data_IF_034021240079
#
_entry.id   IF_034021240079
#
_cell.length_a   1.000
_cell.length_b   1.000
_cell.length_c   1.000
_cell.angle_alpha   90.00
_cell.angle_beta   90.00
_cell.angle_gamma   90.00
#
_symmetry.space_group_name_H-M   'P 1'
#
loop_
_entity.id
_entity.type
_entity.pdbx_description
1 polymer ?
#
# COMPACT_ATOMS: atom_id res chain seq x y z
N UNK A 1 -28.41 -2.42 -53.79
CA UNK A 1 -28.70 -3.13 -52.96
C UNK A 1 -27.17 -2.98 -52.11
N UNK A 2 -27.02 -2.02 -51.17
CA UNK A 2 -25.46 -1.97 -50.42
C UNK A 2 -25.78 -2.02 -48.97
N UNK A 3 -26.08 -2.90 -48.05
CA UNK A 3 -26.64 -3.09 -46.80
C UNK A 3 -26.05 -3.68 -45.86
N UNK A 4 -24.97 -4.26 -46.32
CA UNK A 4 -24.42 -5.70 -45.68
C UNK A 4 -22.97 -5.47 -45.01
N UNK A 5 -22.51 -3.56 -45.13
CA UNK A 5 -21.23 -3.38 -44.45
C UNK A 5 -21.07 -2.76 -43.18
N UNK A 6 -22.35 -1.98 -43.28
CA UNK A 6 -22.49 -1.01 -42.50
C UNK A 6 -22.76 -1.66 -40.71
N UNK A 7 -23.57 -2.72 -40.77
CA UNK A 7 -23.71 -3.61 -39.37
C UNK A 7 -23.21 -4.08 -38.84
N UNK A 8 -22.03 -4.58 -39.55
CA UNK A 8 -20.77 -5.64 -39.47
C UNK A 8 -19.60 -4.56 -39.20
N UNK A 9 -19.66 -3.15 -38.98
CA UNK A 9 -18.16 -2.77 -38.66
C UNK A 9 -19.11 -1.83 -37.44
N UNK A 10 -20.52 -1.27 -37.16
CA UNK A 10 -21.17 -1.30 -35.92
C UNK A 10 -20.82 -2.36 -34.90
N UNK A 11 -20.93 -3.75 -35.00
CA UNK A 11 -20.85 -4.57 -34.50
C UNK A 11 -19.39 -4.46 -33.61
N UNK A 12 -18.32 -4.59 -34.83
CA UNK A 12 -16.80 -4.63 -34.32
C UNK A 12 -16.38 -3.00 -33.57
N UNK A 13 -16.91 -2.18 -33.39
CA UNK A 13 -16.86 -1.13 -32.85
C UNK A 13 -17.31 -1.00 -31.58
N UNK A 14 -18.19 -1.71 -31.24
CA UNK A 14 -18.99 -2.12 -30.42
C UNK A 14 -18.34 -3.03 -29.30
N UNK A 15 -17.76 -4.09 -29.66
CA UNK A 15 -16.79 -5.27 -29.15
C UNK A 15 -15.82 -4.57 -29.04
N UNK A 16 -14.67 -4.03 -29.52
CA UNK A 16 -14.15 -2.89 -28.92
C UNK A 16 -13.99 -2.08 -27.90
N UNK A 17 -15.24 -1.29 -28.45
CA UNK A 17 -15.83 -0.53 -26.95
C UNK A 17 -15.75 -0.94 -25.82
N UNK A 18 -16.60 -2.47 -25.90
CA UNK A 18 -16.89 -3.03 -24.55
C UNK A 18 -15.68 -4.08 -23.78
N UNK A 19 -14.63 -4.14 -24.87
CA UNK A 19 -13.40 -4.75 -24.41
C UNK A 19 -12.50 -3.65 -23.76
N UNK A 20 -12.41 -2.54 -23.86
CA UNK A 20 -11.69 -1.81 -23.90
C UNK A 20 -12.48 -1.05 -22.54
N UNK A 21 -13.81 -1.30 -22.49
CA UNK A 21 -14.65 -0.62 -20.87
C UNK A 21 -14.13 -1.52 -20.13
N UNK A 22 -13.93 -3.36 -20.16
CA UNK A 22 -13.76 -4.49 -19.21
C UNK A 22 -12.72 -4.26 -18.72
N UNK A 23 -11.11 -4.05 -19.69
CA UNK A 23 -9.72 -3.84 -19.53
C UNK A 23 -9.81 -2.52 -18.59
N UNK A 24 -10.27 -1.47 -18.67
CA UNK A 24 -10.28 -0.11 -17.56
C UNK A 24 -10.88 -0.76 -16.38
N UNK A 25 -12.22 -1.04 -16.34
CA UNK A 25 -12.69 -1.58 -15.27
C UNK A 25 -11.54 -2.54 -14.31
N UNK A 26 -10.80 -3.51 -15.21
CA UNK A 26 -10.23 -4.35 -14.55
C UNK A 26 -8.65 -3.93 -13.91
N UNK A 27 -8.06 -2.76 -14.65
CA UNK A 27 -6.79 -2.09 -14.33
C UNK A 27 -7.03 -1.17 -13.62
N UNK A 28 -8.12 -0.71 -12.93
CA UNK A 28 -8.95 -0.06 -11.98
C UNK A 28 -8.99 -0.44 -10.60
N UNK A 29 -9.33 -1.81 -10.98
CA UNK A 29 -9.50 -2.86 -9.54
C UNK A 29 -7.97 -3.33 -9.15
N UNK A 30 -7.42 -3.21 -9.98
CA UNK A 30 -5.94 -3.95 -10.03
C UNK A 30 -5.07 -2.58 -9.30
N UNK A 31 -5.56 -1.48 -9.43
CA UNK A 31 -4.90 -0.39 -9.25
C UNK A 31 -5.42 0.05 -7.31
N UNK A 32 -6.52 -0.30 -7.23
CA UNK A 32 -7.15 0.49 -6.03
C UNK A 32 -6.68 -0.80 -4.78
N UNK A 33 -7.10 -1.83 -5.31
CA UNK A 33 -7.02 -3.18 -4.15
C UNK A 33 -5.43 -3.16 -3.44
N UNK A 34 -4.40 -3.36 -4.78
CA UNK A 34 -3.45 -4.04 -3.55
C UNK A 34 -2.94 -3.10 -2.51
N UNK A 35 -2.57 -1.60 -2.55
CA UNK A 35 -2.10 -1.33 -1.31
C UNK A 35 -3.13 -1.74 0.14
N UNK A 36 -4.08 -1.97 0.11
CA UNK A 36 -4.91 -2.40 1.15
C UNK A 36 -4.71 -3.58 1.52
N UNK A 37 -4.31 -4.51 0.64
CA UNK A 37 -4.10 -6.02 0.58
C UNK A 37 -2.58 -6.01 1.19
N UNK A 38 -1.49 -5.46 1.09
CA UNK A 38 -0.12 -4.98 1.63
C UNK A 38 -0.54 -4.29 2.90
N UNK A 39 -1.14 -3.50 3.21
CA UNK A 39 -1.41 -2.79 4.65
C UNK A 39 -1.64 -3.98 5.70
N UNK A 40 -3.05 -5.02 5.40
CA UNK A 40 -3.62 -6.01 5.78
C UNK A 40 -2.46 -7.12 6.25
N UNK A 41 -2.26 -7.79 4.57
CA UNK A 41 -0.69 -8.39 5.69
C UNK A 41 0.54 -8.06 6.30
N UNK A 42 0.99 -6.75 5.90
CA UNK A 42 1.71 -6.20 6.71
C UNK A 42 0.99 -5.94 8.49
N UNK A 43 0.10 -5.66 8.77
CA UNK A 43 -0.64 -5.20 10.14
C UNK A 43 -1.03 -6.81 10.96
N UNK A 44 -1.36 -8.13 9.92
CA UNK A 44 -1.12 -9.53 10.68
C UNK A 44 0.37 -9.84 10.92
N UNK A 45 1.27 -9.47 9.67
CA UNK A 45 2.73 -10.06 10.54
C UNK A 45 3.23 -9.23 11.48
N UNK A 46 2.85 -7.71 11.75
CA UNK A 46 2.96 -7.07 13.09
C UNK A 46 2.41 -7.88 13.92
N UNK A 47 0.94 -7.93 14.31
CA UNK A 47 0.30 -8.60 15.16
C UNK A 47 0.49 -10.09 15.56
N UNK A 48 1.11 -11.04 14.96
CA UNK A 48 1.81 -12.33 14.96
C UNK A 48 3.29 -11.75 16.14
N UNK A 49 4.17 -10.97 15.48
CA UNK A 49 4.99 -10.39 15.84
C UNK A 49 4.97 -9.94 17.11
N UNK A 50 4.13 -9.00 17.31
CA UNK A 50 4.20 -8.18 18.43
C UNK A 50 3.25 -9.46 19.96
N UNK A 51 2.62 -10.52 19.65
CA UNK A 51 2.87 -11.38 20.16
C UNK A 51 3.61 -12.53 20.93
N UNK A 52 4.69 -12.60 19.43
CA UNK A 52 5.71 -13.68 19.84
C UNK A 52 6.50 -12.69 20.65
N UNK A 53 6.70 -11.51 20.52
CA UNK A 53 7.80 -10.66 21.59
C UNK A 53 7.45 -10.18 22.71
N UNK A 54 6.27 -10.24 23.31
CA UNK A 54 5.63 -9.77 24.86
C UNK A 54 5.29 -11.17 25.14
N UNK A 55 6.24 -12.41 24.86
CA UNK A 55 6.36 -13.67 25.69
C UNK A 55 7.70 -13.43 26.68
N UNK A 56 7.29 -13.69 27.96
CA UNK A 56 8.49 -13.76 29.23
C UNK A 56 9.92 -14.24 28.54
N UNK A 57 9.83 -14.93 27.80
CA UNK A 57 11.49 -15.38 27.54
C UNK A 57 12.04 -14.45 25.93
N UNK A 58 11.43 -13.82 25.49
CA UNK A 58 11.88 -12.82 24.33
C UNK A 58 11.53 -11.32 24.63
N UNK A 59 10.65 -11.08 25.56
CA UNK A 59 10.95 -9.78 25.71
C UNK A 59 11.96 -9.11 26.38
N UNK A 60 12.55 -9.61 26.85
CA UNK A 60 14.21 -8.82 27.14
C UNK A 60 15.05 -9.26 26.14
N UNK A 61 15.03 -10.06 25.27
CA UNK A 61 16.20 -9.85 24.03
C UNK A 61 16.46 -8.49 23.26
N UNK A 62 17.42 -8.09 23.42
CA UNK A 62 17.71 -6.78 22.56
C UNK A 62 17.46 -7.02 20.97
N UNK A 63 17.52 -8.33 20.15
CA UNK A 63 17.19 -8.79 18.80
C UNK A 63 16.00 -8.61 18.33
N UNK A 64 14.66 -9.19 19.61
CA UNK A 64 13.36 -9.32 19.51
C UNK A 64 13.35 -7.82 19.90
N UNK A 65 13.84 -6.92 20.43
CA UNK A 65 13.23 -5.64 20.82
C UNK A 65 13.62 -4.64 19.37
N UNK A 66 14.90 -5.01 18.77
CA UNK A 66 15.37 -3.95 17.85
C UNK A 66 14.56 -4.29 16.71
N UNK A 67 13.91 -5.73 16.22
CA UNK A 67 12.74 -6.46 15.19
C UNK A 67 11.70 -5.46 15.43
N UNK A 68 11.20 -5.60 16.70
CA UNK A 68 9.50 -5.07 16.98
C UNK A 68 9.84 -3.48 17.24
N UNK A 69 10.68 -2.74 16.83
CA UNK A 69 11.03 -1.44 16.78
C UNK A 69 10.92 -1.30 15.04
N UNK A 70 11.95 -2.20 13.93
CA UNK A 70 11.91 -2.00 12.87
C UNK A 70 10.31 -2.35 12.22
N UNK A 71 9.73 -3.32 12.95
CA UNK A 71 8.40 -3.56 11.88
C UNK A 71 7.46 -2.82 12.63
N UNK A 72 7.68 -1.85 13.74
CA UNK A 72 6.66 -0.92 13.89
C UNK A 72 6.74 0.39 13.01
N UNK A 73 7.58 0.58 12.83
CA UNK A 73 7.65 1.56 11.73
C UNK A 73 7.84 1.26 10.48
N UNK A 74 7.63 -0.15 9.99
CA UNK A 74 6.98 -0.32 8.67
C UNK A 74 5.89 -0.54 8.85
N UNK A 75 4.70 -0.55 9.75
CA UNK A 75 3.51 -0.16 9.75
C UNK A 75 3.09 1.14 9.72
N UNK A 76 4.03 1.92 10.51
CA UNK A 76 3.68 3.45 10.38
C UNK A 76 3.93 3.93 8.85
N UNK A 77 5.03 3.54 7.99
CA UNK A 77 5.26 3.82 6.83
C UNK A 77 3.98 3.07 5.93
N UNK A 78 3.02 2.19 6.20
CA UNK A 78 2.24 1.34 5.60
C UNK A 78 1.22 2.12 5.43
N UNK A 79 0.51 2.54 7.13
CA UNK A 79 -0.38 3.64 7.20
C UNK A 79 -0.31 4.85 6.77
N UNK A 80 0.90 5.46 6.21
CA UNK A 80 1.02 6.80 6.14
C UNK A 80 1.12 7.00 4.13
N UNK A 81 1.58 5.91 3.96
CA UNK A 81 1.73 6.27 2.33
C UNK A 81 0.38 5.13 1.49
N UNK A 82 0.37 3.58 2.03
CA UNK A 82 -0.38 2.99 1.22
C UNK A 82 -1.63 3.09 0.81
N UNK A 83 -2.22 2.95 2.79
CA UNK A 83 -3.41 3.22 3.31
C UNK A 83 -4.23 4.53 2.72
N UNK A 84 -3.96 5.87 2.75
CA UNK A 84 -3.74 6.94 2.45
C UNK A 84 -4.48 6.57 1.26
N UNK A 85 -3.46 5.88 0.36
CA UNK A 85 -4.03 6.14 -1.63
C UNK A 85 -5.10 5.51 -1.79
N UNK A 86 -4.84 3.82 -0.99
CA UNK A 86 -6.34 3.15 -0.69
C UNK A 86 -8.05 4.13 -0.78
N UNK A 87 -7.63 5.11 0.61
CA UNK A 87 -8.71 5.81 0.88
C UNK A 87 -9.31 7.36 -0.38
N UNK A 88 -8.10 7.68 -1.03
CA UNK A 88 -8.32 8.15 -1.84
C UNK A 88 -8.40 7.67 -3.14
N UNK A 89 -8.13 6.72 -3.91
CA UNK A 89 -8.80 5.75 -4.70
C UNK A 89 -10.05 5.47 -4.95
N UNK A 90 -9.74 4.35 -3.68
CA UNK A 90 -11.47 4.08 -3.16
C UNK A 90 -12.87 5.22 -3.06
N UNK A 91 -12.61 6.09 -2.11
CA UNK A 91 -13.60 6.41 -1.51
C UNK A 91 -13.57 7.58 -1.50
N UNK A 92 -12.39 8.53 -2.71
CA UNK A 92 -11.86 10.02 -2.44
C UNK A 92 -12.11 10.79 -1.21
N UNK A 93 -11.84 10.11 -0.63
CA UNK A 93 -11.26 10.72 1.02
C UNK A 93 -9.34 11.04 0.92
N UNK A 94 -9.37 12.48 0.80
CA UNK A 94 -8.23 12.67 0.65
C UNK A 94 -7.68 13.40 2.09
N UNK A 95 -6.37 12.78 2.70
CA UNK A 95 -5.85 13.14 3.28
C UNK A 95 -5.22 14.10 3.63
N UNK A 96 -4.92 15.49 4.28
CA UNK A 96 -4.44 16.27 4.43
C UNK A 96 -2.84 16.38 4.75
N UNK A 97 -2.33 16.01 4.02
CA UNK A 97 -0.71 15.78 3.63
C UNK A 97 -0.39 16.37 2.94
N UNK A 98 -1.07 17.13 1.80
CA UNK A 98 -0.75 18.00 0.27
C UNK A 98 -1.25 19.66 0.98
N UNK A 99 -2.31 19.26 1.86
CA UNK A 99 -3.09 20.60 1.91
C UNK A 99 -2.36 22.18 3.01
N UNK A 100 -1.13 21.63 3.99
CA UNK A 100 -0.06 22.61 4.04
C UNK A 100 1.18 22.43 3.60
N UNK A 101 2.17 23.58 3.59
CA UNK A 101 3.89 23.60 3.14
C UNK A 101 4.01 22.48 4.00
N UNK A 102 3.63 22.65 5.42
CA UNK A 102 4.56 22.21 6.53
C UNK A 102 4.22 20.41 6.42
N UNK A 103 3.00 20.56 6.40
CA UNK A 103 2.29 18.67 6.31
C UNK A 103 3.20 18.02 5.22
N UNK A 104 3.42 18.41 4.13
CA UNK A 104 3.82 18.09 2.68
C UNK A 104 5.07 17.88 2.60
N UNK A 105 5.94 18.91 3.68
CA UNK A 105 7.19 18.38 3.61
C UNK A 105 7.30 17.33 4.48
N UNK A 106 6.71 17.73 5.91
CA UNK A 106 6.71 16.23 6.79
C UNK A 106 6.59 15.18 6.19
N UNK A 107 5.51 14.93 5.03
CA UNK A 107 4.97 13.81 4.61
C UNK A 107 6.51 13.10 3.85
N UNK A 108 6.81 13.72 3.06
CA UNK A 108 7.32 13.54 2.49
C UNK A 108 9.19 13.41 3.11
N UNK A 109 9.21 13.88 3.75
CA UNK A 109 10.57 13.63 5.28
C UNK A 109 10.05 12.22 5.63
N UNK A 110 9.20 12.21 5.91
CA UNK A 110 8.55 10.38 6.33
C UNK A 110 8.47 9.44 5.65
N UNK A 111 8.13 9.84 4.17
CA UNK A 111 8.08 8.62 3.07
C UNK A 111 9.77 7.92 3.16
N UNK A 112 10.67 9.09 2.92
CA UNK A 112 12.15 8.98 2.95
C UNK A 112 12.77 7.94 4.27
N UNK A 113 12.55 9.45 5.03
CA UNK A 113 13.14 8.82 6.98
C UNK A 113 12.71 6.95 7.13
N UNK A 114 11.37 6.70 7.29
CA UNK A 114 10.87 5.44 7.91
C UNK A 114 11.44 4.29 7.32
N UNK A 115 11.83 3.99 6.17
CA UNK A 115 12.11 2.94 5.48
C UNK A 115 13.65 3.15 5.99
N UNK A 116 14.42 3.86 5.97
CA UNK A 116 16.11 3.81 6.72
C UNK A 116 15.74 3.45 8.00
N UNK A 117 15.27 4.14 8.57
CA UNK A 117 14.89 4.24 10.31
C UNK A 117 14.67 2.55 10.46
N UNK A 118 13.81 1.74 9.48
CA UNK A 118 13.42 0.76 9.71
C UNK A 118 14.40 -0.53 9.42
N UNK A 119 15.21 -0.24 8.27
CA UNK A 119 16.79 -1.26 7.59
C UNK A 119 17.68 -0.92 9.00
N UNK A 120 17.69 0.18 9.64
CA UNK A 120 18.92 0.26 10.69
C UNK A 120 18.28 -0.59 12.02
N UNK A 121 16.80 -0.49 12.12
CA UNK A 121 17.04 -1.26 13.35
C UNK A 121 16.67 -2.89 12.76
N UNK A 122 16.65 -3.16 11.41
CA UNK A 122 16.97 -4.69 11.22
C UNK A 122 18.41 -5.04 11.36
N UNK A 123 19.12 -3.87 11.09
CA UNK A 123 20.24 -4.54 10.97
C UNK A 123 21.34 -4.30 12.12
N UNK A 124 20.94 -3.46 13.70
CA UNK A 124 21.24 -3.82 14.81
C UNK A 124 21.40 -4.54 15.35
N UNK A 125 20.05 -5.63 15.55
CA UNK A 125 20.33 -7.71 15.79
C UNK A 125 21.54 -8.06 15.00
N UNK A 126 22.34 -7.73 14.25
CA UNK A 126 23.61 -8.24 13.55
C UNK A 126 24.62 -7.96 14.18
N UNK A 127 24.71 -6.55 14.72
CA UNK A 127 25.83 -6.04 15.05
C UNK A 127 25.97 -6.21 16.62
N UNK A 128 24.77 -6.41 17.24
CA UNK A 128 24.48 -6.36 18.97
C UNK A 128 24.75 -8.25 18.71
#
# INVERSE_FOLDING_TARGET
MMFYNTEHVINVSQISKSIVNDLNLVTHRYVIYPPLIFFIFGFIGFTGNLFTYLHAELCYNTVCIYSLCGFTIDIINLALSLFPRYLSEKYAIRTPWTSLRATCKLSIFLLAFLPHLSIHFLLMPTID
#
